data_IF_769641170086
#
_entry.id   IF_769641170086
#
_cell.length_a   1.000
_cell.length_b   1.000
_cell.length_c   1.000
_cell.angle_alpha   90.00
_cell.angle_beta   90.00
_cell.angle_gamma   90.00
#
_symmetry.space_group_name_H-M   'P 1'
#
loop_
_entity.id
_entity.type
_entity.pdbx_description
1 polymer ?
#
# COMPACT_ATOMS: atom_id res chain seq x y z
N UNK A 1 -7.14 -6.50 28.00
CA UNK A 1 -6.27 -6.15 27.71
C UNK A 1 -5.63 -5.42 26.54
N UNK A 2 -5.00 -4.46 26.90
CA UNK A 2 -4.27 -3.60 26.16
C UNK A 2 -2.97 -3.75 25.01
N UNK A 3 -3.53 -4.33 23.90
CA UNK A 3 -2.04 -4.33 22.97
C UNK A 3 -1.70 -2.93 21.98
N UNK A 4 0.03 -3.44 22.71
CA UNK A 4 0.74 -2.00 22.59
C UNK A 4 1.79 -2.87 21.02
N UNK A 5 1.69 -1.75 19.92
CA UNK A 5 2.76 -1.91 19.08
C UNK A 5 3.10 -1.06 18.39
N UNK A 6 4.68 -1.19 18.29
CA UNK A 6 5.61 0.49 18.21
C UNK A 6 6.00 -0.43 16.89
N UNK A 7 5.73 0.30 15.45
CA UNK A 7 6.20 0.09 14.73
C UNK A 7 6.73 1.12 13.77
N UNK A 8 7.69 0.96 12.81
CA UNK A 8 8.50 2.06 11.98
C UNK A 8 8.62 1.32 10.35
N UNK A 9 7.70 2.08 9.32
CA UNK A 9 7.33 1.33 8.13
C UNK A 9 8.87 1.61 7.41
N UNK A 10 9.38 0.74 6.72
CA UNK A 10 10.38 1.09 5.65
C UNK A 10 10.00 1.75 4.29
N UNK A 11 11.07 2.21 3.93
CA UNK A 11 10.37 2.56 2.16
C UNK A 11 10.05 1.29 1.46
N UNK A 12 10.90 0.00 1.54
CA UNK A 12 10.58 -1.13 1.06
C UNK A 12 9.32 -1.26 1.31
N UNK A 13 8.43 -1.68 2.31
CA UNK A 13 7.00 -2.13 2.71
C UNK A 13 6.36 -1.01 2.08
N UNK A 14 6.64 0.48 2.10
CA UNK A 14 5.29 1.52 1.63
C UNK A 14 5.45 1.13 -0.11
N UNK A 15 6.45 0.62 -0.86
CA UNK A 15 6.35 0.43 -2.44
C UNK A 15 6.02 -0.49 -2.86
N UNK A 16 6.02 -1.68 -1.41
CA UNK A 16 5.21 -2.97 -2.28
C UNK A 16 3.80 -2.47 -2.06
N UNK A 17 3.43 -2.12 -0.99
CA UNK A 17 2.25 -1.30 -0.35
C UNK A 17 1.31 -0.85 -1.48
N UNK A 18 2.37 0.48 -2.03
CA UNK A 18 2.05 1.50 -2.98
C UNK A 18 1.90 0.44 -4.94
N UNK A 19 2.17 -0.46 -4.98
CA UNK A 19 2.60 -1.19 -6.12
C UNK A 19 1.20 -2.71 -5.52
N UNK A 20 1.11 -2.77 -4.53
CA UNK A 20 -0.34 -3.96 -4.19
C UNK A 20 -1.55 -3.41 -4.28
N UNK A 21 -1.26 -1.84 -3.96
CA UNK A 21 -2.90 -1.12 -4.14
C UNK A 21 -2.57 -0.38 -5.61
N UNK A 22 -1.97 -0.08 -6.55
CA UNK A 22 -1.93 0.03 -7.98
C UNK A 22 -2.16 -0.93 -8.53
N UNK A 23 -1.66 -2.04 -8.56
CA UNK A 23 -1.70 -2.96 -9.62
C UNK A 23 -3.20 -3.88 -9.20
N UNK A 24 -3.56 -3.90 -7.75
CA UNK A 24 -4.75 -4.64 -7.69
C UNK A 24 -6.11 -3.70 -8.21
N UNK A 25 -5.74 -2.82 -8.55
CA UNK A 25 -7.35 -1.99 -9.19
C UNK A 25 -7.31 -2.14 -10.19
N UNK A 26 -8.09 -2.29 -10.74
CA UNK A 26 -9.23 -2.77 -12.71
C UNK A 26 -8.35 -1.65 -13.59
N UNK A 27 -7.90 -0.59 -12.98
CA UNK A 27 -6.90 0.26 -13.85
C UNK A 27 -5.53 -0.28 -13.74
N UNK A 28 -4.99 -0.37 -13.20
CA UNK A 28 -3.64 -1.14 -12.65
C UNK A 28 -3.40 -2.59 -14.02
N UNK A 29 -4.38 -3.03 -13.71
CA UNK A 29 -4.34 -4.16 -14.29
C UNK A 29 -4.47 -4.21 -15.58
N UNK A 30 -5.08 -3.19 -16.16
CA UNK A 30 -5.80 -2.70 -17.78
C UNK A 30 -4.25 -2.53 -17.83
N UNK A 31 -3.65 -1.37 -17.43
CA UNK A 31 -2.66 -0.81 -18.16
C UNK A 31 -1.46 -2.21 -18.32
N UNK A 32 -1.11 -2.84 -17.68
CA UNK A 32 -0.36 -4.09 -17.59
C UNK A 32 -0.73 -4.48 -19.08
N UNK A 33 -2.20 -4.97 -19.04
CA UNK A 33 -2.26 -5.63 -20.48
C UNK A 33 -2.24 -4.55 -21.65
N UNK A 34 -2.50 -3.59 -21.81
CA UNK A 34 -1.97 -2.54 -23.12
C UNK A 34 -0.99 -2.52 -23.41
N UNK A 35 -0.17 -2.81 -22.44
CA UNK A 35 2.13 -2.51 -22.56
C UNK A 35 1.72 -4.16 -23.18
N UNK A 36 1.51 -5.14 -22.37
CA UNK A 36 1.39 -6.28 -23.05
C UNK A 36 1.40 -6.43 -24.65
N UNK A 37 0.17 -5.84 -25.09
CA UNK A 37 -0.14 -6.13 -26.20
C UNK A 37 0.50 -5.10 -27.11
N UNK A 38 1.30 -3.49 -26.38
CA UNK A 38 2.07 -3.01 -27.13
C UNK A 38 3.29 -3.62 -27.76
N UNK A 39 4.02 -4.42 -26.38
CA UNK A 39 5.59 -5.12 -26.68
C UNK A 39 5.06 -5.91 -28.02
N UNK A 40 3.79 -7.14 -27.93
CA UNK A 40 3.65 -7.54 -28.67
C UNK A 40 3.59 -7.12 -30.53
N UNK A 41 2.84 -6.05 -30.80
CA UNK A 41 2.74 -5.48 -31.36
C UNK A 41 4.45 -4.72 -31.99
N UNK A 42 5.13 -4.16 -30.98
CA UNK A 42 6.47 -3.89 -31.32
C UNK A 42 7.16 -4.68 -32.07
N UNK A 43 7.29 -6.11 -31.47
CA UNK A 43 8.00 -6.97 -32.20
C UNK A 43 7.55 -7.49 -32.96
N UNK A 44 5.81 -7.49 -33.72
CA UNK A 44 5.37 -7.68 -34.90
C UNK A 44 6.40 -7.14 -36.03
N UNK A 45 5.75 -5.49 -35.24
CA UNK A 45 6.25 -4.05 -36.36
C UNK A 45 8.12 -4.82 -36.67
N UNK A 46 9.08 -5.38 -35.94
CA UNK A 46 10.28 -5.38 -36.14
C UNK A 46 10.59 -6.30 -37.09
N UNK A 47 9.97 -7.44 -37.02
CA UNK A 47 9.25 -8.62 -37.99
C UNK A 47 8.89 -8.07 -39.09
N UNK A 48 7.99 -7.56 -39.53
CA UNK A 48 7.48 -7.06 -40.67
C UNK A 48 8.05 -5.58 -41.54
N UNK A 49 9.39 -4.87 -40.77
CA UNK A 49 10.35 -4.08 -41.36
C UNK A 49 8.90 -2.80 -41.13
N UNK A 50 8.70 -2.68 -40.45
CA UNK A 50 7.31 -1.44 -39.74
C UNK A 50 7.75 -0.32 -39.62
N UNK A 51 7.42 0.78 -40.23
CA UNK A 51 8.58 2.24 -39.51
C UNK A 51 8.46 2.50 -38.25
N UNK A 52 9.89 3.49 -38.11
CA UNK A 52 10.48 3.68 -37.30
C UNK A 52 9.43 4.23 -36.10
N UNK A 53 9.33 4.66 -36.55
CA UNK A 53 8.02 6.17 -35.61
C UNK A 53 7.21 5.22 -35.12
N UNK A 54 6.51 4.35 -35.41
CA UNK A 54 5.44 3.08 -34.76
C UNK A 54 5.77 2.41 -33.89
N UNK A 55 7.18 1.81 -34.03
CA UNK A 55 8.23 0.77 -33.15
C UNK A 55 8.18 1.98 -32.35
N UNK A 56 8.86 2.69 -31.96
CA UNK A 56 9.36 3.79 -31.48
C UNK A 56 7.85 4.64 -30.34
N UNK A 57 6.80 4.51 -30.88
CA UNK A 57 5.33 4.63 -29.88
C UNK A 57 5.22 3.40 -29.21
N UNK A 58 5.27 2.01 -30.15
CA UNK A 58 4.69 1.36 -29.13
C UNK A 58 5.96 0.93 -27.89
N UNK A 59 6.96 0.85 -28.38
CA UNK A 59 7.92 0.60 -27.53
C UNK A 59 7.70 1.58 -26.11
N UNK A 60 7.25 3.08 -26.24
CA UNK A 60 7.61 3.73 -25.20
C UNK A 60 5.88 3.26 -24.75
N UNK A 61 4.84 2.73 -24.85
CA UNK A 61 3.62 2.44 -24.37
C UNK A 61 3.90 1.23 -23.74
N UNK A 62 4.06 0.34 -23.84
CA UNK A 62 5.03 -1.17 -24.20
C UNK A 62 5.53 -0.56 -22.17
N UNK A 63 6.52 -0.01 -22.32
CA UNK A 63 6.93 0.41 -21.02
C UNK A 63 6.82 1.12 -20.04
N UNK A 64 5.62 1.99 -20.03
CA UNK A 64 4.84 2.83 -19.80
C UNK A 64 4.71 1.89 -18.30
N UNK A 65 3.28 1.27 -18.30
CA UNK A 65 3.55 0.89 -17.22
C UNK A 65 3.95 -0.40 -16.63
N UNK A 66 4.60 -1.17 -17.41
CA UNK A 66 5.95 -2.09 -17.13
C UNK A 66 7.60 -1.36 -16.43
N UNK A 67 7.92 -0.45 -16.88
CA UNK A 67 8.81 0.40 -16.11
C UNK A 67 9.09 1.60 -15.59
N UNK A 68 8.32 2.19 -16.24
CA UNK A 68 8.08 3.66 -15.79
C UNK A 68 7.04 3.83 -14.67
N UNK A 69 5.92 2.95 -14.38
CA UNK A 69 5.11 3.13 -13.49
C UNK A 69 5.88 2.60 -12.21
N UNK A 70 6.73 1.10 -11.83
CA UNK A 70 7.03 0.63 -10.83
C UNK A 70 8.26 1.93 -10.38
N UNK A 71 8.99 2.27 -11.39
CA UNK A 71 10.13 3.75 -11.30
C UNK A 71 9.35 4.37 -10.58
N UNK A 72 8.01 5.29 -10.91
CA UNK A 72 7.69 6.28 -10.34
C UNK A 72 7.39 6.04 -9.05
N UNK A 73 6.22 4.74 -8.64
CA UNK A 73 6.37 4.51 -7.47
C UNK A 73 6.86 4.58 -6.52
N UNK A 74 8.59 4.11 -6.66
CA UNK A 74 9.39 3.81 -6.02
C UNK A 74 10.32 5.00 -5.69
N UNK A 75 10.34 5.73 -6.82
CA UNK A 75 10.52 7.41 -6.08
C UNK A 75 9.41 8.14 -5.45
N UNK A 76 8.04 7.58 -5.51
CA UNK A 76 7.30 8.60 -4.51
C UNK A 76 7.18 7.45 -2.99
N UNK A 77 7.63 6.31 -2.62
CA UNK A 77 7.87 6.09 -1.62
C UNK A 77 8.76 6.51 -0.80
N UNK A 78 10.09 6.79 -1.68
CA UNK A 78 11.20 7.52 -1.12
C UNK A 78 10.68 9.00 -0.74
N UNK A 79 9.91 9.71 -1.30
CA UNK A 79 9.68 10.78 -1.65
C UNK A 79 8.51 11.45 -0.12
N UNK A 80 7.69 10.04 0.31
CA UNK A 80 7.44 10.28 1.38
C UNK A 80 7.71 9.85 2.50
N UNK A 81 8.84 8.67 2.28
CA UNK A 81 9.97 8.37 3.64
C UNK A 81 10.67 9.52 4.13
N UNK A 82 10.92 10.56 3.29
CA UNK A 82 12.09 11.94 3.50
C UNK A 82 11.07 13.22 4.04
N UNK A 83 10.10 13.45 3.30
CA UNK A 83 9.09 14.71 3.11
C UNK A 83 7.94 14.63 4.33
N UNK A 84 7.36 13.49 4.95
CA UNK A 84 6.36 13.42 5.74
C UNK A 84 6.89 12.92 7.38
N UNK A 85 6.76 13.84 8.12
CA UNK A 85 7.15 13.77 9.56
C UNK A 85 6.34 12.27 10.02
N UNK A 86 5.35 12.02 9.44
CA UNK A 86 4.80 10.65 9.81
C UNK A 86 5.25 9.31 9.55
N UNK A 87 6.26 9.07 8.33
CA UNK A 87 7.07 7.77 8.36
C UNK A 87 8.14 8.10 8.69
N UNK A 88 9.32 9.22 9.50
CA UNK A 88 10.31 9.41 10.26
C UNK A 88 10.25 9.26 11.58
N UNK A 89 9.70 9.20 12.14
CA UNK A 89 8.99 8.66 13.41
C UNK A 89 8.32 7.25 13.85
N UNK A 90 8.97 6.82 14.95
CA UNK A 90 8.31 5.37 14.67
C UNK A 90 6.82 5.75 15.25
N UNK A 91 5.35 4.89 15.18
CA UNK A 91 4.42 5.32 15.68
C UNK A 91 3.71 3.99 17.01
N UNK A 92 3.30 4.67 17.87
CA UNK A 92 3.07 3.77 18.51
C UNK A 92 1.43 3.52 18.81
N UNK A 93 0.94 2.38 18.54
CA UNK A 93 -0.24 1.89 18.66
C UNK A 93 -0.70 1.29 19.82
N UNK A 94 -2.03 1.60 20.82
CA UNK A 94 -2.55 0.97 21.77
C UNK A 94 -3.96 1.04 21.25
N UNK A 95 -4.48 -0.83 21.31
CA UNK A 95 -5.24 -1.29 20.75
C UNK A 95 -6.12 -1.64 22.12
N UNK A 96 -7.31 -1.07 22.34
CA UNK A 96 -7.74 -1.17 23.50
C UNK A 96 -9.37 -1.55 23.24
N UNK A 97 -10.59 -2.12 24.01
CA UNK A 97 -11.61 -2.37 23.93
C UNK A 97 -12.51 -1.61 23.39
N UNK A 98 -12.11 -0.05 23.47
CA UNK A 98 -13.17 1.24 23.18
C UNK A 98 -12.06 1.91 21.82
N UNK A 99 -11.28 1.81 21.25
CA UNK A 99 -10.66 2.32 20.35
C UNK A 99 -9.19 1.88 20.31
N UNK A 100 -8.55 2.64 19.10
CA UNK A 100 -7.09 2.47 19.01
C UNK A 100 -6.29 3.92 19.41
N UNK A 101 -5.26 3.83 20.08
CA UNK A 101 -4.88 5.39 20.51
C UNK A 101 -3.63 5.07 19.47
N UNK A 102 -3.25 6.15 18.81
CA UNK A 102 -1.93 6.40 18.48
C UNK A 102 -1.41 7.44 18.67
N UNK A 103 -0.06 7.45 19.07
CA UNK A 103 1.36 8.07 19.36
C UNK A 103 2.62 8.44 18.76
N UNK A 104 3.14 9.46 18.30
CA UNK A 104 3.73 9.65 17.68
C UNK A 104 4.64 11.42 18.20
N UNK A 105 5.71 11.26 18.48
CA UNK A 105 6.19 12.48 19.59
C UNK A 105 5.33 12.39 20.19
N UNK A 106 5.18 14.48 20.23
CA UNK A 106 4.10 15.02 21.14
C UNK A 106 2.43 14.11 21.09
N UNK A 107 2.44 14.14 19.19
CA UNK A 107 0.82 14.07 18.92
C UNK A 107 0.09 13.07 19.37
N UNK A 108 -0.56 12.82 20.06
CA UNK A 108 -1.93 11.65 20.81
C UNK A 108 -2.52 11.63 19.84
N UNK A 109 -3.08 10.74 18.86
CA UNK A 109 -4.79 10.80 18.63
C UNK A 109 -5.50 9.04 19.03
N UNK A 110 -6.65 9.52 19.23
CA UNK A 110 -7.83 8.38 19.47
C UNK A 110 -8.92 8.02 18.87
N UNK A 111 -9.51 7.24 17.93
CA UNK A 111 -10.15 7.19 17.36
C UNK A 111 -11.11 5.42 17.45
N UNK A 112 -12.38 5.79 17.70
CA UNK A 112 -13.01 4.75 18.09
C UNK A 112 -13.01 3.71 17.02
N UNK A 113 -13.72 2.53 16.84
CA UNK A 113 -13.80 1.35 16.59
C UNK A 113 -14.96 1.49 15.83
N UNK A 114 -16.43 2.44 15.61
CA UNK A 114 -17.35 2.30 15.07
C UNK A 114 -16.65 3.42 13.83
N UNK A 115 -14.84 4.66 14.01
CA UNK A 115 -14.77 5.14 13.10
C UNK A 115 -14.04 4.13 12.21
N UNK A 116 -13.40 2.96 12.64
CA UNK A 116 -12.54 1.77 11.31
C UNK A 116 -13.68 1.46 10.20
N UNK A 117 -13.29 1.97 9.01
CA UNK A 117 -13.80 1.55 8.20
C UNK A 117 -13.92 0.52 7.55
N UNK A 118 -12.28 0.43 7.87
CA UNK A 118 -11.76 -1.06 6.51
C UNK A 118 -10.50 -1.14 7.24
N UNK A 119 -9.89 -2.54 7.31
CA UNK A 119 -8.49 -2.92 7.33
C UNK A 119 -8.19 -4.25 6.63
N UNK A 120 -6.78 -3.91 6.30
CA UNK A 120 -6.09 -4.62 4.58
C UNK A 120 -5.06 -5.13 5.27
N UNK A 121 -5.03 -6.50 5.53
CA UNK A 121 -3.23 -7.30 5.88
C UNK A 121 -2.83 -7.03 4.18
N UNK A 122 -2.24 -6.88 3.85
CA UNK A 122 -1.02 -7.08 2.45
C UNK A 122 0.19 -8.24 3.11
N UNK A 123 1.10 -8.85 2.35
CA UNK A 123 2.13 -9.06 2.98
C UNK A 123 3.55 -9.02 3.77
N UNK A 124 3.00 -7.39 3.53
CA UNK A 124 4.24 -6.00 4.01
C UNK A 124 3.58 -5.08 5.17
N UNK A 125 2.12 -4.80 4.82
CA UNK A 125 1.71 -3.54 5.52
C UNK A 125 0.01 -3.78 5.94
N UNK A 126 0.31 -3.80 7.00
CA UNK A 126 -1.29 -3.57 8.11
C UNK A 126 -1.91 -2.64 7.44
N UNK A 127 -2.67 -2.18 6.65
CA UNK A 127 -3.96 -0.68 6.52
C UNK A 127 -5.07 -0.77 7.24
N UNK A 128 -4.86 0.16 8.16
CA UNK A 128 -6.35 0.41 8.70
C UNK A 128 -6.63 1.97 8.11
N UNK A 129 -7.95 1.88 7.85
CA UNK A 129 -8.70 2.97 7.56
C UNK A 129 -9.83 3.63 8.24
N UNK A 130 -9.17 4.48 8.49
CA UNK A 130 -10.17 5.59 9.61
C UNK A 130 -11.17 6.78 8.96
N UNK A 131 -12.30 7.11 9.33
CA UNK A 131 -13.06 7.89 8.88
C UNK A 131 -12.47 8.02 7.23
N UNK A 132 -12.59 9.30 6.95
CA UNK A 132 -13.09 9.67 5.15
C UNK A 132 -11.62 9.28 4.61
N UNK A 133 -10.30 9.47 5.39
CA UNK A 133 -9.30 9.77 4.52
C UNK A 133 -7.73 9.77 5.45
N UNK A 134 -8.05 9.05 6.58
CA UNK A 134 -7.15 8.24 7.34
C UNK A 134 -6.71 7.03 7.29
N UNK A 135 -5.42 6.68 7.09
CA UNK A 135 -5.02 5.35 7.10
C UNK A 135 -3.61 5.29 7.53
N UNK A 136 -3.90 4.70 8.56
CA UNK A 136 -2.82 3.78 9.58
C UNK A 136 -2.04 2.69 8.89
N UNK A 137 -0.75 2.86 8.73
CA UNK A 137 -0.17 1.53 8.10
C UNK A 137 0.66 1.01 9.07
N UNK A 138 0.74 -0.23 9.39
CA UNK A 138 1.65 -1.13 10.51
C UNK A 138 2.91 -2.14 9.44
N UNK A 139 3.77 -2.16 9.85
CA UNK A 139 4.52 -3.51 9.49
C UNK A 139 4.22 -4.32 10.26
N UNK A 140 4.09 -5.88 8.73
CA UNK A 140 3.88 -6.90 9.55
C UNK A 140 4.78 -7.45 10.21
N UNK A 141 6.07 -7.30 9.84
CA UNK A 141 7.56 -7.61 10.80
C UNK A 141 7.28 -6.88 12.07
N UNK A 142 6.70 -6.11 12.42
CA UNK A 142 6.45 -5.28 14.00
C UNK A 142 5.60 -5.78 14.81
N UNK A 143 4.60 -6.47 13.76
CA UNK A 143 3.56 -7.12 14.10
C UNK A 143 3.40 -8.68 14.46
N UNK A 144 4.61 -9.62 13.64
CA UNK A 144 4.22 -10.41 13.50
C UNK A 144 4.14 -11.44 14.92
N UNK A 145 5.08 -11.14 15.82
CA UNK A 145 4.41 -12.09 17.23
C UNK A 145 2.92 -11.62 17.77
N UNK A 146 2.53 -10.55 17.40
CA UNK A 146 1.45 -9.96 17.86
C UNK A 146 -0.24 -10.22 16.69
N UNK A 147 0.31 -11.04 15.40
CA UNK A 147 -0.86 -10.91 14.61
C UNK A 147 -2.21 -11.47 15.11
N UNK A 148 -2.44 -12.39 16.26
CA UNK A 148 -3.02 -13.55 16.00
C UNK A 148 -3.81 -12.58 16.74
N UNK A 149 -3.09 -11.76 17.87
CA UNK A 149 -3.85 -10.93 19.08
C UNK A 149 -4.61 -9.79 18.41
N UNK A 150 -4.20 -9.16 17.51
CA UNK A 150 -4.23 -7.81 16.63
C UNK A 150 -5.47 -8.33 15.74
N UNK A 151 -5.37 -9.38 14.97
CA UNK A 151 -6.81 -9.89 14.14
C UNK A 151 -8.05 -10.37 15.13
N UNK A 152 -7.94 -10.90 16.12
CA UNK A 152 -9.05 -11.08 17.63
C UNK A 152 -9.34 -9.81 17.48
N UNK A 153 -8.47 -8.98 18.26
CA UNK A 153 -9.09 -7.50 18.65
C UNK A 153 -10.09 -6.68 17.05
N UNK A 154 -9.24 -6.83 16.09
CA UNK A 154 -9.94 -6.15 15.22
C UNK A 154 -11.39 -7.02 14.65
N UNK A 155 -11.54 -8.16 14.91
CA UNK A 155 -12.59 -8.99 14.35
C UNK A 155 -13.56 -9.00 15.48
N UNK A 156 -13.65 -8.85 16.86
CA UNK A 156 -14.01 -8.54 17.92
C UNK A 156 -14.59 -7.50 17.97
N UNK A 157 -14.28 -6.24 17.43
CA UNK A 157 -14.34 -4.79 18.18
C UNK A 157 -14.56 -3.61 16.88
N UNK A 158 -14.05 -4.03 15.79
CA UNK A 158 -14.41 -3.68 14.53
C UNK A 158 -15.36 -4.23 14.02
N UNK A 159 -16.57 -4.48 13.97
CA UNK A 159 -17.86 -5.58 13.41
C UNK A 159 -18.29 -4.54 12.32
N UNK A 160 -18.41 -3.54 12.47
CA UNK A 160 -18.57 -2.48 11.08
C UNK A 160 -18.02 -2.43 10.41
N UNK A 161 -16.61 -2.73 10.39
CA UNK A 161 -15.31 -2.74 9.51
C UNK A 161 -15.38 -3.90 8.26
N UNK A 162 -15.13 -3.43 6.83
CA UNK A 162 -14.94 -4.18 5.94
C UNK A 162 -13.30 -5.09 6.43
N UNK A 163 -13.36 -6.01 6.83
CA UNK A 163 -12.30 -7.37 7.52
C UNK A 163 -11.50 -7.55 6.14
N UNK A 164 -10.29 -7.51 5.81
CA UNK A 164 -9.70 -8.19 4.35
C UNK A 164 -8.46 -8.94 5.66
N UNK A 165 -8.02 -9.23 6.36
CA UNK A 165 -6.89 -10.42 7.29
C UNK A 165 -6.12 -11.73 6.69
N UNK A 166 -5.76 -11.77 6.20
CA UNK A 166 -5.14 -13.51 5.44
C UNK A 166 -4.81 -13.94 7.14
#
# INVERSE_FOLDING_TARGET
MDLKIDTKITEKELFHFLMYHTYSSVWGFTGIIISICAMLAFIQLCYMHGDGLSKTCMLITALLFLVVQPLRLNIQSKRMMENDRGYQEPVQYVFSQRGISISQGEDTAFYAWAEVQKVISTKKIIAIYVGKKKVFKLSCRDVADKYDDLKEIVRNYAVQAAIRMK
#
